data_IF_278550271212
#
_entry.id   IF_278550271212
#
_cell.length_a   1.000
_cell.length_b   1.000
_cell.length_c   1.000
_cell.angle_alpha   90.00
_cell.angle_beta   90.00
_cell.angle_gamma   90.00
#
_symmetry.space_group_name_H-M   'P 1'
#
loop_
_entity.id
_entity.type
_entity.pdbx_description
1 polymer ?
#
# COMPACT_ATOMS: atom_id res chain seq x y z
N UNK A 1 8.76 -6.25 7.96
CA UNK A 1 7.74 -7.34 8.69
C UNK A 1 6.60 -6.89 8.15
N UNK A 2 5.52 -8.19 8.40
CA UNK A 2 4.52 -8.13 7.76
C UNK A 2 3.41 -7.54 7.98
N UNK A 3 2.57 -6.67 7.33
CA UNK A 3 1.57 -5.30 8.03
C UNK A 3 0.57 -5.85 8.57
N UNK A 4 -0.07 -6.71 7.72
CA UNK A 4 -1.34 -7.73 7.39
C UNK A 4 -2.30 -7.08 6.48
N UNK A 5 -1.31 -6.92 5.64
CA UNK A 5 -1.98 -5.96 3.78
C UNK A 5 -1.99 -7.20 2.69
N UNK A 6 -2.09 -7.25 2.21
CA UNK A 6 -2.14 -8.45 0.73
C UNK A 6 -3.33 -7.42 -0.63
N UNK A 7 -2.74 -7.76 -1.82
CA UNK A 7 -3.13 -7.14 -3.24
C UNK A 7 -3.54 -8.40 -3.14
N UNK A 8 -4.55 -8.00 -4.28
CA UNK A 8 -5.92 -9.24 -4.71
C UNK A 8 -6.65 -8.74 -5.90
N UNK A 9 -6.63 -9.02 -6.61
CA UNK A 9 -7.39 -8.31 -7.82
C UNK A 9 -7.50 -6.73 -7.97
N UNK A 10 -6.09 -6.04 -7.61
CA UNK A 10 -5.82 -4.83 -7.73
C UNK A 10 -6.02 -3.98 -6.17
N UNK A 11 -7.00 -5.03 -5.15
CA UNK A 11 -7.40 -4.13 -4.54
C UNK A 11 -6.80 -4.75 -3.45
N UNK A 12 -6.27 -3.32 -2.41
CA UNK A 12 -5.83 -3.56 -1.16
C UNK A 12 -6.77 -3.97 0.23
N UNK A 13 -6.22 -5.50 0.57
CA UNK A 13 -7.16 -5.88 1.88
C UNK A 13 -6.31 -6.15 2.99
N UNK A 14 -6.69 -5.65 3.94
CA UNK A 14 -6.33 -6.69 5.42
C UNK A 14 -7.17 -5.49 6.35
N UNK A 15 -6.18 -5.46 7.62
CA UNK A 15 -7.32 -5.53 9.50
C UNK A 15 -8.22 -4.04 8.75
N UNK A 16 -7.70 -3.42 8.37
CA UNK A 16 -8.33 -1.64 8.20
C UNK A 16 -8.48 -1.11 6.57
N UNK A 17 -9.83 -0.90 6.88
CA UNK A 17 -10.23 -0.17 5.44
C UNK A 17 -9.81 -1.25 4.20
N UNK A 18 -10.30 -2.58 4.46
CA UNK A 18 -9.88 -3.49 3.86
C UNK A 18 -10.90 -2.95 2.41
N UNK A 19 -10.27 -3.40 1.29
CA UNK A 19 -10.52 -3.45 0.36
C UNK A 19 -11.10 -1.75 -0.67
N UNK A 20 -10.97 -1.29 0.09
CA UNK A 20 -11.18 0.78 -0.14
C UNK A 20 -10.65 1.44 -0.64
N UNK A 21 -8.58 0.69 -0.81
CA UNK A 21 -7.36 1.30 -1.85
C UNK A 21 -7.45 -0.05 -2.70
N UNK A 22 -7.28 0.55 -3.38
CA UNK A 22 -6.80 -0.15 -5.05
C UNK A 22 -5.58 0.33 -5.79
N UNK A 23 -5.34 -0.44 -6.58
CA UNK A 23 -4.19 0.36 -7.26
C UNK A 23 -4.23 -0.27 -9.20
N UNK A 24 -4.35 1.68 -9.76
CA UNK A 24 -4.47 1.37 -10.84
C UNK A 24 -3.25 2.51 -11.65
N UNK A 25 -2.78 1.76 -12.94
CA UNK A 25 -1.54 2.49 -13.35
C UNK A 25 -0.19 2.06 -12.95
N UNK A 26 0.08 1.11 -11.27
CA UNK A 26 1.29 1.48 -10.40
C UNK A 26 1.01 2.14 -9.36
N UNK A 27 -0.18 3.00 -9.16
CA UNK A 27 -0.41 3.96 -8.29
C UNK A 27 -1.53 3.35 -7.12
N UNK A 28 -1.32 4.11 -6.07
CA UNK A 28 -2.64 3.69 -5.32
C UNK A 28 -3.83 4.66 -5.05
N UNK A 29 -4.38 4.32 -5.10
CA UNK A 29 -6.02 5.04 -5.12
C UNK A 29 -7.04 4.63 -3.73
N UNK A 30 -7.43 5.72 -3.47
CA UNK A 30 -8.65 5.22 -1.96
C UNK A 30 -9.42 6.72 -1.76
N UNK A 31 -9.96 6.65 -0.68
CA UNK A 31 -10.96 7.86 -0.27
C UNK A 31 -10.20 8.55 -0.01
N UNK A 32 -8.86 8.82 0.98
CA UNK A 32 -8.16 9.80 0.94
C UNK A 32 -7.08 9.70 0.65
N UNK A 33 -5.84 10.22 0.22
CA UNK A 33 -4.24 10.36 0.21
C UNK A 33 -4.30 9.34 -1.13
N UNK A 34 -5.11 10.00 -2.23
CA UNK A 34 -5.43 8.87 -3.14
C UNK A 34 -4.18 9.60 -4.63
N UNK A 35 -3.44 8.58 -5.13
CA UNK A 35 -2.54 9.26 -6.31
C UNK A 35 -1.45 9.75 -5.48
N UNK A 36 -0.82 9.07 -4.31
CA UNK A 36 0.16 10.20 -3.70
C UNK A 36 1.16 8.98 -3.68
N UNK A 37 0.66 7.66 -3.58
CA UNK A 37 1.63 6.71 -3.61
C UNK A 37 1.83 5.74 -4.97
N UNK A 38 2.98 5.18 -5.06
CA UNK A 38 2.74 4.46 -6.08
C UNK A 38 3.81 2.82 -6.00
N UNK A 39 3.88 2.07 -6.65
CA UNK A 39 4.76 0.69 -7.12
C UNK A 39 5.62 0.76 -7.60
N UNK A 40 7.14 0.41 -7.85
CA UNK A 40 7.95 0.28 -8.61
C UNK A 40 8.89 -0.83 -7.95
N UNK A 41 9.19 -1.72 -9.18
CA UNK A 41 10.39 -2.89 -9.02
C UNK A 41 9.68 -3.34 -7.05
N UNK A 42 8.67 -3.73 -6.70
CA UNK A 42 7.80 -4.25 -5.83
C UNK A 42 8.05 -3.60 -4.32
N UNK A 43 8.91 -2.34 -4.42
CA UNK A 43 8.99 -1.23 -3.85
C UNK A 43 7.67 -0.22 -3.83
N UNK A 44 7.09 0.35 -2.61
CA UNK A 44 6.15 1.29 -2.49
C UNK A 44 7.11 2.89 -2.20
N UNK A 45 6.43 3.71 -2.63
CA UNK A 45 6.92 5.23 -3.30
C UNK A 45 5.82 6.02 -2.98
N UNK A 46 6.66 7.10 -2.66
CA UNK A 46 5.61 8.18 -2.07
C UNK A 46 6.40 9.52 -1.18
N UNK A 47 5.72 10.84 -0.72
CA UNK A 47 5.94 11.51 -0.71
C UNK A 47 6.84 11.47 0.50
N UNK A 48 6.19 10.58 1.32
CA UNK A 48 6.86 10.65 2.77
C UNK A 48 6.72 9.03 3.12
N UNK A 49 7.79 8.30 3.64
CA UNK A 49 8.11 7.26 3.55
C UNK A 49 8.27 6.30 2.59
N UNK A 50 8.36 6.83 1.55
CA UNK A 50 8.85 5.91 0.26
C UNK A 50 10.36 4.99 0.88
N UNK A 51 9.99 3.85 -0.31
CA UNK A 51 10.90 2.80 -0.40
C UNK A 51 11.46 2.17 1.31
N UNK A 52 10.03 2.56 2.01
CA UNK A 52 10.04 2.04 3.21
C UNK A 52 9.52 0.18 3.03
N UNK A 53 7.85 0.71 2.52
CA UNK A 53 7.39 -0.83 2.06
C UNK A 53 7.82 -1.50 0.84
N UNK A 54 7.89 -2.73 0.82
CA UNK A 54 7.51 -3.90 0.16
C UNK A 54 6.84 -4.58 -0.15
N UNK A 55 6.42 -4.93 -1.12
CA UNK A 55 5.75 -6.33 -1.45
C UNK A 55 6.46 -7.43 -1.85
N UNK A 56 5.59 -8.59 -1.47
CA UNK A 56 6.36 -9.88 -1.75
C UNK A 56 5.24 -11.11 -1.50
N UNK A 57 5.35 -11.97 -2.55
CA UNK A 57 4.26 -12.92 -2.40
C UNK A 57 2.70 -12.21 -2.78
N UNK A 58 2.66 -11.12 -3.23
CA UNK A 58 1.22 -10.70 -2.92
C UNK A 58 1.27 -9.76 -1.78
N UNK A 59 1.37 -9.78 -0.64
CA UNK A 59 2.23 -9.52 0.60
C UNK A 59 2.91 -8.06 0.68
N UNK A 60 1.93 -7.52 1.92
CA UNK A 60 2.84 -6.23 2.12
C UNK A 60 3.75 -6.03 3.19
N UNK A 61 4.92 -5.38 3.20
CA UNK A 61 5.56 -5.57 4.40
C UNK A 61 6.48 -3.99 4.45
N UNK A 62 6.81 -3.99 5.48
CA UNK A 62 7.27 -2.38 5.87
C UNK A 62 7.87 -2.18 7.57
N UNK A 63 8.21 -1.49 7.53
CA UNK A 63 8.47 -1.03 9.38
C UNK A 63 7.37 -1.04 9.94
N UNK A 64 6.21 -0.57 9.80
CA UNK A 64 5.12 -0.55 10.55
C UNK A 64 3.97 -1.25 10.11
N UNK A 65 2.98 -1.38 10.91
CA UNK A 65 1.80 -2.48 10.65
C UNK A 65 0.76 -0.83 9.58
N UNK A 66 1.06 0.23 9.70
CA UNK A 66 0.24 1.01 9.55
C UNK A 66 0.96 1.31 7.83
N UNK A 67 0.02 1.18 6.69
CA UNK A 67 0.60 1.51 5.82
C UNK A 67 0.50 3.06 5.44
N UNK A 68 1.18 4.25 4.76
CA UNK A 68 1.71 5.43 4.79
C UNK A 68 0.19 5.82 4.30
N UNK A 69 -0.30 5.25 3.28
CA UNK A 69 -1.44 6.06 2.69
C UNK A 69 -2.83 6.26 3.72
N UNK A 70 -2.64 5.06 4.84
CA UNK A 70 -3.38 4.89 6.01
C UNK A 70 -3.88 6.43 7.02
N UNK A 71 -2.91 7.07 6.97
CA UNK A 71 -1.83 7.70 8.11
C UNK A 71 -3.02 9.34 7.24
N UNK A 72 -3.99 9.14 8.60
CA UNK A 72 -4.81 10.97 8.48
C UNK A 72 -4.17 12.35 9.37
#
# INVERSE_FOLDING_TARGET
MYTGYWIDDGFIWGPSESGRFWIDDGWVWGPYNSGKWWIEDNWIWGPNDGGKFWIDDGHIYGPSKILPWLKK
#
